data_IF_773909308338
#
_entry.id   IF_773909308338
#
_cell.length_a   1.000
_cell.length_b   1.000
_cell.length_c   1.000
_cell.angle_alpha   90.00
_cell.angle_beta   90.00
_cell.angle_gamma   90.00
#
_symmetry.space_group_name_H-M   'P 1'
#
loop_
_entity.id
_entity.type
_entity.pdbx_description
1 polymer ?
#
# COMPACT_ATOMS: atom_id res chain seq x y z
N UNK A 1 -12.02 -23.85 10.84
CA UNK A 1 -11.92 -22.98 10.08
C UNK A 1 -11.71 -21.34 10.18
N UNK A 2 -10.84 -20.55 9.82
CA UNK A 2 -10.77 -19.00 10.24
C UNK A 2 -12.07 -18.54 9.72
N UNK A 3 -12.39 -17.39 10.70
CA UNK A 3 -14.04 -16.26 10.36
C UNK A 3 -12.86 -15.06 9.68
N UNK A 4 -13.13 -15.12 9.10
CA UNK A 4 -12.68 -13.37 8.23
C UNK A 4 -13.65 -11.68 8.27
N UNK A 5 -13.01 -11.04 9.37
CA UNK A 5 -14.26 -9.33 8.99
C UNK A 5 -13.22 -8.92 8.60
N UNK A 6 -14.01 -7.98 7.99
CA UNK A 6 -13.66 -6.77 6.97
C UNK A 6 -14.27 -5.32 7.50
N UNK A 7 -12.54 -4.72 7.90
CA UNK A 7 -13.18 -3.04 8.02
C UNK A 7 -12.35 -2.33 7.03
N UNK A 8 -13.27 -1.44 6.36
CA UNK A 8 -12.38 -0.18 5.42
C UNK A 8 -11.39 0.80 6.29
N UNK A 9 -11.02 0.53 7.31
CA UNK A 9 -10.24 1.45 7.93
C UNK A 9 -9.78 2.82 7.33
N UNK A 10 -9.47 2.81 6.35
CA UNK A 10 -9.14 4.38 5.70
C UNK A 10 -9.25 4.29 3.97
N UNK A 11 -9.46 5.37 3.42
CA UNK A 11 -9.47 5.31 1.51
C UNK A 11 -7.82 5.48 1.35
N UNK A 12 -7.63 5.23 0.18
CA UNK A 12 -5.98 5.30 -0.18
C UNK A 12 -5.57 6.94 -0.11
N UNK A 13 -6.20 8.19 -0.76
CA UNK A 13 -6.06 9.12 -0.11
C UNK A 13 -7.33 10.16 0.36
N UNK A 14 -8.28 10.13 0.45
CA UNK A 14 -8.92 11.10 0.95
C UNK A 14 -9.23 10.70 2.26
N UNK A 15 -8.77 11.53 2.88
CA UNK A 15 -8.55 11.16 4.82
C UNK A 15 -10.35 11.68 5.09
N UNK A 16 -11.35 12.02 4.20
CA UNK A 16 -12.57 12.32 5.18
C UNK A 16 -12.94 11.00 4.99
N UNK A 17 -12.80 9.99 4.18
CA UNK A 17 -13.48 8.95 4.00
C UNK A 17 -12.66 7.75 5.11
N UNK A 18 -12.19 7.96 6.85
CA UNK A 18 -11.52 7.43 7.33
C UNK A 18 -12.22 6.91 8.76
N UNK A 19 -12.26 5.81 8.85
CA UNK A 19 -12.72 4.67 9.56
C UNK A 19 -11.47 3.68 10.96
N UNK A 20 -10.80 4.44 11.42
CA UNK A 20 -9.51 4.00 12.42
C UNK A 20 -10.06 3.45 13.22
N UNK A 21 -10.82 4.33 14.23
CA UNK A 21 -11.54 3.73 15.46
C UNK A 21 -12.31 2.42 15.03
N UNK A 22 -13.43 2.25 13.76
CA UNK A 22 -13.86 0.54 13.60
C UNK A 22 -12.94 -0.36 13.74
N UNK A 23 -11.36 0.16 12.55
CA UNK A 23 -10.42 -0.80 12.26
C UNK A 23 -9.38 -1.30 13.89
N UNK A 24 -9.51 -0.34 14.19
CA UNK A 24 -9.11 -0.53 15.92
C UNK A 24 -9.95 -1.65 16.87
N UNK A 25 -11.00 -1.32 16.68
CA UNK A 25 -12.53 -2.14 17.46
C UNK A 25 -12.36 -3.77 16.98
N UNK A 26 -12.62 -3.56 15.67
CA UNK A 26 -12.01 -5.21 14.70
C UNK A 26 -10.94 -5.57 15.06
N UNK A 27 -10.04 -4.78 15.31
CA UNK A 27 -8.34 -5.48 15.49
C UNK A 27 -8.74 -5.78 16.91
N UNK A 28 -8.46 -5.66 17.65
CA UNK A 28 -8.80 -6.16 19.45
C UNK A 28 -9.57 -7.49 19.56
N UNK A 29 -10.29 -7.53 18.54
CA UNK A 29 -11.14 -8.86 19.10
C UNK A 29 -11.08 -10.12 17.61
N UNK A 30 -9.85 -9.66 16.53
CA UNK A 30 -9.26 -10.68 16.16
C UNK A 30 -7.68 -11.72 16.73
N UNK A 31 -7.77 -12.44 16.47
CA UNK A 31 -6.43 -13.21 16.93
C UNK A 31 -5.11 -12.78 15.93
N UNK A 32 -5.52 -12.23 15.02
CA UNK A 32 -3.95 -11.68 13.57
C UNK A 32 -5.23 -10.51 12.74
N UNK A 33 -4.56 -9.95 12.70
CA UNK A 33 -4.53 -8.74 11.62
C UNK A 33 -4.12 -8.62 10.02
N UNK A 34 -4.66 -8.28 9.32
CA UNK A 34 -3.98 -8.58 7.92
C UNK A 34 -4.55 -7.23 7.27
N UNK A 35 -3.77 -6.53 6.79
CA UNK A 35 -3.75 -4.89 6.91
C UNK A 35 -3.32 -4.51 5.49
N UNK A 36 -4.18 -4.60 4.70
CA UNK A 36 -3.54 -4.24 3.25
C UNK A 36 -3.68 -2.48 3.06
N UNK A 37 -2.69 -2.27 2.26
CA UNK A 37 -2.63 -0.81 1.93
C UNK A 37 -1.64 -0.53 1.07
N UNK A 38 -1.63 0.84 0.05
CA UNK A 38 -0.89 0.98 -0.31
C UNK A 38 -1.35 2.29 -1.66
N UNK A 39 -1.03 1.84 -2.96
CA UNK A 39 -1.19 2.62 -3.66
C UNK A 39 -2.45 2.22 -4.58
N UNK A 40 -2.90 3.43 -6.33
CA UNK A 40 -3.95 2.46 -7.86
C UNK A 40 -3.21 3.80 -8.08
N UNK A 41 -3.20 2.87 -9.59
CA UNK A 41 -3.25 3.35 -10.78
C UNK A 41 -4.42 3.29 -11.75
N UNK A 42 -5.42 2.92 -10.84
CA UNK A 42 -6.75 2.72 -11.15
C UNK A 42 -7.39 4.28 -11.43
N UNK A 43 -8.09 4.53 -12.69
CA UNK A 43 -8.67 5.31 -13.23
C UNK A 43 -9.99 5.82 -12.79
N UNK A 44 -10.45 6.45 -11.95
CA UNK A 44 -12.22 6.21 -12.10
C UNK A 44 -13.04 5.95 -13.09
N UNK A 45 -14.03 5.59 -13.10
CA UNK A 45 -15.13 5.63 -13.95
C UNK A 45 -15.28 6.54 -14.78
N UNK A 46 -15.46 7.94 -14.26
CA UNK A 46 -15.67 9.06 -14.93
C UNK A 46 -14.84 9.97 -15.66
N UNK A 47 -13.43 9.08 -15.52
CA UNK A 47 -12.45 9.92 -16.65
C UNK A 47 -13.12 9.63 -18.00
N UNK A 48 -12.91 11.22 -19.31
CA UNK A 48 -12.92 11.38 -20.04
C UNK A 48 -12.19 11.35 -20.85
N UNK A 49 -12.26 10.24 -22.47
CA UNK A 49 -11.19 10.25 -23.03
C UNK A 49 -11.39 10.93 -24.09
N UNK A 50 -10.35 12.06 -24.61
CA UNK A 50 -10.62 12.79 -26.07
C UNK A 50 -10.83 11.80 -27.53
N UNK A 51 -10.58 12.55 -28.62
CA UNK A 51 -10.32 11.74 -29.68
C UNK A 51 -9.37 10.89 -29.85
N UNK A 52 -8.22 11.53 -29.34
CA UNK A 52 -7.08 10.25 -29.49
C UNK A 52 -6.57 9.29 -28.84
N UNK A 53 -7.73 9.20 -27.63
CA UNK A 53 -7.70 8.56 -26.64
C UNK A 53 -6.85 8.51 -25.11
N UNK A 54 -6.21 9.62 -25.18
CA UNK A 54 -5.74 10.72 -24.06
C UNK A 54 -6.56 10.97 -23.26
N UNK A 55 -6.39 10.26 -21.65
CA UNK A 55 -7.80 10.64 -20.59
C UNK A 55 -7.45 12.49 -20.33
N UNK A 56 -9.01 12.69 -19.94
CA UNK A 56 -8.50 13.96 -19.23
C UNK A 56 -9.31 14.37 -18.18
N UNK A 57 -8.21 14.75 -17.22
CA UNK A 57 -8.43 15.22 -15.75
C UNK A 57 -9.43 15.87 -15.89
N UNK A 58 -10.19 15.27 -14.93
CA UNK A 58 -11.66 16.12 -14.65
C UNK A 58 -11.41 17.29 -13.46
N UNK A 59 -11.71 18.71 -13.91
CA UNK A 59 -11.32 19.60 -12.93
C UNK A 59 -12.74 19.44 -11.89
N UNK A 60 -13.17 18.52 -12.37
CA UNK A 60 -15.07 18.71 -11.22
C UNK A 60 -14.93 17.74 -10.67
N UNK A 61 -14.27 17.07 -9.98
CA UNK A 61 -14.29 15.75 -9.37
C UNK A 61 -13.85 16.36 -7.87
N UNK A 62 -15.18 16.83 -7.41
CA UNK A 62 -15.31 17.13 -5.70
C UNK A 62 -14.92 16.09 -5.03
N UNK A 63 -14.54 14.64 -5.24
CA UNK A 63 -13.62 13.54 -4.65
C UNK A 63 -12.21 13.15 -5.16
N UNK A 64 -11.41 13.33 -3.94
CA UNK A 64 -10.08 12.87 -4.90
C UNK A 64 -10.34 11.38 -5.23
N UNK A 65 -9.96 11.27 -6.34
CA UNK A 65 -9.45 9.89 -6.95
C UNK A 65 -8.36 8.93 -5.38
N UNK A 66 -8.48 7.46 -5.97
CA UNK A 66 -7.24 7.05 -5.05
C UNK A 66 -6.78 6.92 -5.76
N UNK A 67 -6.43 7.23 -7.08
CA UNK A 67 -4.87 7.44 -8.34
C UNK A 67 -3.96 7.59 -7.87
N UNK A 68 -3.05 7.01 -7.32
CA UNK A 68 -1.32 7.94 -6.73
C UNK A 68 -0.15 7.67 -7.24
N UNK A 69 -0.70 6.83 -8.53
CA UNK A 69 0.81 6.59 -9.74
C UNK A 69 -0.14 6.69 -10.79
N UNK A 70 0.61 6.72 -12.37
CA UNK A 70 0.68 6.29 -13.37
C UNK A 70 0.37 7.52 -14.50
N UNK A 71 -0.26 7.18 -15.41
CA UNK A 71 0.24 8.39 -16.58
C UNK A 71 -0.65 9.68 -16.18
N UNK A 72 0.05 10.46 -15.67
CA UNK A 72 0.03 12.09 -15.77
C UNK A 72 -0.14 12.17 -13.70
N UNK A 73 0.09 11.39 -13.24
CA UNK A 73 0.20 11.02 -11.96
C UNK A 73 1.45 11.24 -11.27
N UNK A 74 2.71 12.02 -10.95
CA UNK A 74 3.60 12.39 -10.02
C UNK A 74 3.62 12.38 -8.68
N UNK A 75 4.62 12.29 -8.11
CA UNK A 75 4.79 12.12 -6.61
C UNK A 75 6.17 12.70 -6.15
N UNK A 76 6.04 13.45 -4.99
CA UNK A 76 7.27 13.90 -4.39
C UNK A 76 7.53 13.37 -3.29
N UNK A 77 6.75 12.92 -2.84
CA UNK A 77 7.32 12.06 -1.44
C UNK A 77 7.01 9.97 -1.94
N UNK A 78 7.59 9.07 -1.24
CA UNK A 78 7.65 7.85 -1.32
C UNK A 78 6.62 7.15 -0.20
N UNK A 79 6.08 8.06 0.53
CA UNK A 79 5.24 7.70 1.91
C UNK A 79 3.77 7.42 1.44
N UNK A 80 3.09 6.29 2.26
CA UNK A 80 1.80 6.15 1.55
C UNK A 80 0.99 7.49 1.80
N UNK A 81 -0.32 7.32 1.06
CA UNK A 81 -1.58 8.65 1.00
C UNK A 81 -1.59 8.58 1.65
N UNK A 82 -2.72 9.98 2.09
CA UNK A 82 -3.67 9.59 3.09
C UNK A 82 -3.50 9.37 4.70
N UNK A 83 -4.74 8.69 4.97
CA UNK A 83 -4.45 8.43 6.93
C UNK A 83 -3.95 6.86 6.75
N UNK A 84 -2.93 5.94 5.62
CA UNK A 84 -2.53 5.20 5.94
C UNK A 84 -1.56 4.37 6.71
N UNK A 85 -0.62 5.42 7.08
CA UNK A 85 0.30 5.56 7.96
C UNK A 85 -0.35 5.33 9.33
N UNK A 86 -1.54 6.45 9.82
CA UNK A 86 -1.93 6.66 10.93
C UNK A 86 -2.67 5.14 10.98
N UNK A 87 -3.04 4.64 9.96
CA UNK A 87 -3.93 3.13 10.54
C UNK A 87 -3.03 1.86 10.98
N UNK A 88 -1.62 2.33 10.24
CA UNK A 88 -1.06 1.14 10.42
C UNK A 88 -0.13 1.54 11.86
N UNK A 89 0.09 2.92 13.05
CA UNK A 89 -0.06 2.75 13.63
C UNK A 89 -0.78 2.47 14.53
N UNK A 90 -2.54 3.06 14.55
CA UNK A 90 -3.45 2.44 15.29
C UNK A 90 -3.46 1.23 15.82
N UNK A 91 -3.38 0.30 14.11
CA UNK A 91 -3.35 -1.13 14.40
C UNK A 91 -2.76 -1.77 15.14
N UNK A 92 -1.43 -1.57 15.21
CA UNK A 92 -0.08 -2.02 15.66
C UNK A 92 0.02 -2.02 17.19
N UNK A 93 -0.66 -0.49 17.47
CA UNK A 93 -1.38 -0.34 19.27
C UNK A 93 -1.95 -1.73 19.93
N UNK A 94 -2.75 -2.03 18.83
CA UNK A 94 -3.63 -3.31 19.50
C UNK A 94 -2.32 -4.14 20.42
N UNK A 95 -1.44 -4.50 19.33
CA UNK A 95 -0.85 -5.70 20.42
C UNK A 95 -0.65 -6.86 19.46
N UNK A 96 -1.92 -7.16 18.81
CA UNK A 96 -2.16 -7.99 18.15
C UNK A 96 -0.98 -8.52 16.70
N UNK A 97 -1.35 -9.41 16.60
CA UNK A 97 -0.08 -10.33 15.41
C UNK A 97 -0.59 -9.23 14.28
N UNK A 98 0.65 -8.88 13.49
CA UNK A 98 -0.05 -8.20 12.32
C UNK A 98 0.60 -8.33 11.10
N UNK A 99 -0.21 -8.76 10.10
CA UNK A 99 0.73 -8.70 8.91
C UNK A 99 0.20 -7.51 7.59
N UNK A 100 1.28 -6.97 7.55
CA UNK A 100 1.23 -5.27 6.40
C UNK A 100 1.13 -6.05 4.81
N UNK A 101 0.55 -6.05 4.03
CA UNK A 101 0.44 -6.47 3.28
C UNK A 101 0.61 -4.59 1.67
N UNK A 102 1.29 -4.63 0.72
CA UNK A 102 1.39 -3.86 0.17
C UNK A 102 1.18 -3.72 -0.91
N UNK A 103 -0.03 -3.27 -1.93
CA UNK A 103 -1.23 -3.26 -3.19
C UNK A 103 0.04 -1.95 -3.87
N UNK A 104 0.73 -2.11 -4.68
CA UNK A 104 1.68 -0.75 -5.01
C UNK A 104 2.07 -1.96 -6.33
N UNK A 105 1.99 0.09 -7.32
CA UNK A 105 2.65 0.21 -8.72
C UNK A 105 3.95 0.85 -8.32
N UNK A 106 4.17 1.28 -7.59
CA UNK A 106 5.54 1.84 -7.45
C UNK A 106 5.90 1.69 -6.41
N UNK A 107 7.55 1.62 -6.32
CA UNK A 107 7.73 1.42 -4.69
C UNK A 107 7.66 2.25 -3.64
N UNK A 108 7.45 1.66 -2.62
CA UNK A 108 6.87 3.01 -1.41
C UNK A 108 7.42 2.66 -0.05
N UNK A 109 7.49 3.48 0.59
CA UNK A 109 8.49 3.44 1.77
C UNK A 109 7.86 2.44 2.60
N UNK A 110 8.33 1.43 3.19
CA UNK A 110 8.28 0.97 3.92
C UNK A 110 8.18 0.90 5.18
N UNK A 111 9.19 1.41 5.99
CA UNK A 111 9.74 1.57 7.27
C UNK A 111 8.78 1.45 8.28
N UNK A 112 7.89 2.39 8.23
CA UNK A 112 6.62 2.15 9.28
C UNK A 112 6.18 0.83 9.69
N UNK A 113 6.21 -0.08 8.45
CA UNK A 113 5.51 -1.31 8.70
C UNK A 113 6.28 -2.26 8.85
N UNK A 114 7.52 -2.47 8.31
CA UNK A 114 8.54 -2.98 9.12
C UNK A 114 9.16 -2.76 10.36
N UNK A 115 9.06 -1.90 10.88
CA UNK A 115 9.28 -1.77 12.36
C UNK A 115 8.11 -2.28 12.82
N UNK A 116 6.59 -2.04 12.56
CA UNK A 116 5.42 -2.20 13.32
C UNK A 116 4.89 -3.83 13.46
N UNK A 117 4.85 -4.59 12.09
CA UNK A 117 4.28 -5.97 11.39
C UNK A 117 5.49 -6.64 12.00
N UNK A 118 4.60 -8.09 12.04
CA UNK A 118 5.74 -9.03 12.18
C UNK A 118 5.99 -9.81 11.18
N UNK A 119 5.42 -9.41 10.04
CA UNK A 119 4.90 -10.03 8.97
C UNK A 119 5.11 -8.85 7.61
N UNK A 120 5.74 -8.50 6.69
CA UNK A 120 5.62 -7.33 5.31
C UNK A 120 5.68 -8.47 4.18
N UNK A 121 4.70 -7.84 3.07
CA UNK A 121 4.31 -8.73 1.88
C UNK A 121 4.63 -7.34 0.82
N UNK A 122 4.82 -7.64 -0.17
CA UNK A 122 4.79 -6.39 -1.24
C UNK A 122 4.10 -7.68 -2.46
N UNK A 123 2.77 -7.39 -2.84
CA UNK A 123 2.14 -8.06 -3.30
C UNK A 123 2.13 -7.24 -5.11
N UNK A 124 2.87 -6.02 -4.93
CA UNK A 124 2.13 -5.17 -6.33
C UNK A 124 1.15 -5.17 -6.97
N UNK A 125 0.84 -5.02 -8.25
CA UNK A 125 -0.96 -5.26 -8.72
C UNK A 125 -0.90 -6.66 -8.92
N UNK A 126 -1.38 -7.13 -8.37
CA UNK A 126 -1.36 -9.37 -8.38
C UNK A 126 -2.56 -9.46 -9.86
N UNK A 127 -3.53 -8.62 -10.23
CA UNK A 127 -4.46 -8.85 -11.38
C UNK A 127 -5.65 -9.62 -10.41
N UNK A 128 -6.25 -10.13 -11.12
CA UNK A 128 -7.63 -10.86 -11.03
C UNK A 128 -7.57 -11.74 -9.47
N UNK A 129 -6.82 -12.44 -10.02
CA UNK A 129 -6.29 -13.77 -8.97
C UNK A 129 -6.14 -13.37 -7.50
N UNK A 130 -5.22 -11.89 -7.69
CA UNK A 130 -4.78 -11.30 -6.91
C UNK A 130 -4.97 -12.10 -4.90
N UNK A 131 -6.15 -12.15 -4.79
CA UNK A 131 -6.82 -12.12 -3.65
C UNK A 131 -6.43 -13.73 -3.43
N UNK A 132 -6.76 -14.72 -4.07
CA UNK A 132 -6.25 -16.06 -3.59
C UNK A 132 -4.63 -16.37 -4.14
N UNK A 133 -3.76 -15.61 -4.88
CA UNK A 133 -2.50 -15.73 -4.52
C UNK A 133 -2.18 -15.14 -3.07
N UNK A 134 -2.40 -14.41 -2.84
CA UNK A 134 -2.27 -13.40 -1.06
C UNK A 134 -2.56 -14.59 0.00
N UNK A 135 -3.73 -15.03 -0.03
CA UNK A 135 -4.97 -15.43 0.98
C UNK A 135 -3.44 -17.02 0.80
N UNK A 136 -3.54 -17.96 -0.16
CA UNK A 136 -2.13 -19.23 -0.49
C UNK A 136 -1.35 -18.96 0.48
N UNK A 137 -0.24 -17.83 0.36
CA UNK A 137 0.51 -17.38 1.50
C UNK A 137 0.75 -17.25 3.02
N UNK A 138 -0.63 -16.38 2.92
CA UNK A 138 -0.82 -15.71 4.44
C UNK A 138 -1.50 -17.36 5.26
N UNK A 139 -2.11 -17.75 4.61
CA UNK A 139 -2.40 -19.47 5.22
C UNK A 139 -1.57 -20.38 5.31
N UNK A 140 -0.28 -20.52 4.43
CA UNK A 140 0.47 -21.26 4.16
C UNK A 140 0.80 -22.32 3.42
N UNK A 141 -0.35 -22.29 2.38
CA UNK A 141 -0.36 -23.16 1.36
C UNK A 141 0.70 -22.86 -0.09
N UNK A 142 1.16 -21.59 -0.04
CA UNK A 142 1.92 -21.43 -0.89
C UNK A 142 3.43 -20.55 0.27
N UNK A 143 4.47 -21.10 -0.07
CA UNK A 143 5.99 -20.07 0.16
C UNK A 143 5.96 -19.03 -0.45
N UNK A 144 6.18 -18.12 -0.18
CA UNK A 144 6.65 -17.17 -1.04
C UNK A 144 7.97 -16.97 -1.76
N UNK A 145 8.24 -16.85 -2.81
CA UNK A 145 9.91 -16.97 -3.36
C UNK A 145 9.95 -15.94 -4.37
N UNK A 146 9.10 -15.05 -4.33
CA UNK A 146 9.35 -13.71 -5.22
C UNK A 146 10.38 -12.74 -4.82
N UNK A 147 11.25 -12.31 -5.51
CA UNK A 147 12.65 -11.25 -4.66
C UNK A 147 11.97 -10.28 -5.50
N UNK A 148 12.20 -8.67 -4.68
CA UNK A 148 12.08 -7.86 -5.12
C UNK A 148 12.92 -6.91 -6.20
N UNK A 149 12.28 -6.64 -7.12
CA UNK A 149 12.70 -6.65 -8.49
C UNK A 149 13.88 -5.27 -8.65
N UNK A 150 13.47 -4.84 -7.65
CA UNK A 150 14.06 -3.09 -7.81
C UNK A 150 14.35 -2.89 -6.08
N UNK A 151 15.16 -2.07 -6.41
CA UNK A 151 16.04 -1.56 -4.58
C UNK A 151 14.51 -0.77 -4.30
N UNK A 152 14.70 -0.88 -2.87
CA UNK A 152 13.30 0.06 -1.87
C UNK A 152 14.35 0.73 -0.85
N UNK A 153 14.14 2.21 -1.22
CA UNK A 153 15.14 3.36 -0.89
C UNK A 153 14.20 3.41 0.68
N UNK A 154 14.69 4.09 1.87
CA UNK A 154 14.32 4.32 2.81
C UNK A 154 13.90 5.82 3.25
N UNK A 155 14.53 6.57 2.06
CA UNK A 155 14.15 7.74 2.48
C UNK A 155 13.95 8.55 0.82
N UNK A 156 13.75 9.21 0.31
CA UNK A 156 13.66 10.18 -1.01
C UNK A 156 15.20 10.79 -1.03
N UNK A 157 15.47 11.01 0.03
CA UNK A 157 17.12 11.36 -0.01
C UNK A 157 18.18 10.14 -0.58
N UNK A 158 17.83 9.15 -0.44
CA UNK A 158 18.60 7.95 -1.64
C UNK A 158 18.51 8.09 -2.97
N UNK A 159 17.55 8.57 -3.40
CA UNK A 159 16.99 8.58 -5.14
C UNK A 159 18.35 9.01 -5.82
N UNK A 160 18.62 8.80 -7.09
CA UNK A 160 18.50 7.85 -7.51
C UNK A 160 19.26 6.31 -6.61
N UNK A 161 18.56 5.17 -6.11
CA UNK A 161 19.26 3.69 -5.89
C UNK A 161 19.11 3.09 -7.17
N UNK A 162 19.82 2.54 -7.50
CA UNK A 162 19.98 1.28 -8.56
C UNK A 162 20.52 0.09 -7.92
N UNK A 163 20.40 -1.17 -7.90
CA UNK A 163 20.65 -2.27 -7.60
C UNK A 163 22.50 -2.46 -7.89
N UNK A 164 22.86 -2.06 -9.09
CA UNK A 164 23.93 -2.03 -9.49
C UNK A 164 24.78 -0.96 -8.92
N UNK A 165 24.50 -0.07 -8.30
CA UNK A 165 25.18 0.64 -8.14
C UNK A 165 26.62 0.15 -6.76
N UNK A 166 27.68 0.54 -7.25
CA UNK A 166 28.77 0.60 -6.46
C UNK A 166 28.57 1.53 -4.79
N UNK A 167 28.91 0.89 -3.64
CA UNK A 167 29.05 1.38 -2.21
C UNK A 167 30.29 2.24 -2.89
N UNK A 168 30.18 4.01 -3.35
CA UNK A 168 31.21 5.01 -3.17
C UNK A 168 30.56 5.75 -2.37
N UNK A 169 29.45 5.50 -1.98
CA UNK A 169 28.97 6.73 -0.61
C UNK A 169 27.88 6.18 0.04
N UNK A 170 28.02 6.21 1.32
CA UNK A 170 27.38 5.55 2.16
C UNK A 170 26.37 6.37 2.87
N UNK A 171 25.11 6.06 2.84
CA UNK A 171 24.44 7.47 4.00
C UNK A 171 24.71 7.35 5.02
N UNK A 172 24.80 8.08 6.51
CA UNK A 172 24.58 7.96 7.86
C UNK A 172 23.44 8.95 7.41
N UNK A 173 22.46 7.80 8.46
CA UNK A 173 21.31 8.06 9.17
C UNK A 173 21.23 8.84 10.43
#
# INVERSE_FOLDING_TARGET
STRVTYVKGCAVRDTTATDIPAAVAAAQKADAVVLVVGGSSARDFKTKYISTGAATVSEDAKTLPDMDCGEGFDRSSLRLLGDQEKLISAVASTGKPLVVVYIQGRTMNMNLAAEKAQALLTAWYPGEQGGMGIADILFGDYSPAGRLPVSVPRSEGQLPVFYSQGTQRDYVE
#
